data_IF_175371286546
#
_entry.id   IF_175371286546
#
_cell.length_a   1.000
_cell.length_b   1.000
_cell.length_c   1.000
_cell.angle_alpha   90.00
_cell.angle_beta   90.00
_cell.angle_gamma   90.00
#
_symmetry.space_group_name_H-M   'P 1'
#
loop_
_entity.id
_entity.type
_entity.pdbx_description
1 polymer ?
#
# COMPACT_ATOMS: atom_id res chain seq x y z
N UNK A 1 -15.11 17.34 -9.93
CA UNK A 1 -13.46 18.42 -9.29
C UNK A 1 -13.47 18.53 -8.32
N UNK A 2 -12.66 18.39 -7.19
CA UNK A 2 -12.86 18.90 -5.85
C UNK A 2 -12.13 20.24 -5.31
N UNK A 3 -12.03 21.13 -4.83
CA UNK A 3 -11.41 22.63 -5.17
C UNK A 3 -9.81 22.28 -4.00
N UNK A 4 -9.33 21.41 -3.74
CA UNK A 4 -8.47 21.38 -2.78
C UNK A 4 -7.02 21.71 -3.68
N UNK A 5 -6.67 21.22 -4.91
CA UNK A 5 -5.32 21.31 -5.91
C UNK A 5 -5.07 22.96 -5.72
N UNK A 6 -6.11 23.88 -5.78
CA UNK A 6 -5.65 25.16 -6.13
C UNK A 6 -5.18 26.25 -5.14
N UNK A 7 -5.14 26.05 -3.73
CA UNK A 7 -4.50 26.39 -2.99
C UNK A 7 -2.69 26.24 -2.53
N UNK A 8 -2.43 25.09 -2.76
CA UNK A 8 -1.18 25.12 -1.94
C UNK A 8 -0.10 25.65 -3.46
N UNK A 9 -0.48 26.28 -4.53
CA UNK A 9 0.79 26.86 -5.54
C UNK A 9 0.65 28.25 -5.15
N UNK A 10 -0.03 29.20 -4.23
CA UNK A 10 0.18 30.09 -3.82
C UNK A 10 0.96 30.84 -2.81
N UNK A 11 0.92 29.92 -2.13
CA UNK A 11 1.54 30.26 -0.22
C UNK A 11 3.22 30.07 -0.40
N UNK A 12 3.21 28.91 -1.13
CA UNK A 12 4.95 28.79 -1.12
C UNK A 12 5.10 27.40 0.30
N UNK A 13 4.19 27.60 1.38
CA UNK A 13 4.60 26.83 2.80
C UNK A 13 4.18 25.01 1.88
N UNK A 14 5.08 24.13 2.17
CA UNK A 14 5.03 22.82 1.72
C UNK A 14 4.86 21.96 2.99
N UNK A 15 3.74 20.81 3.09
CA UNK A 15 3.49 20.57 4.05
C UNK A 15 3.79 18.76 3.33
N UNK A 16 3.88 17.97 4.66
CA UNK A 16 4.34 16.39 4.40
C UNK A 16 3.79 15.89 5.59
N UNK A 17 3.16 14.34 5.59
CA UNK A 17 3.34 13.11 6.40
C UNK A 17 4.29 12.83 6.93
N UNK A 18 5.35 12.95 6.08
CA UNK A 18 6.88 12.32 6.21
C UNK A 18 7.06 12.38 7.56
N UNK A 19 7.51 11.45 8.63
CA UNK A 19 8.30 11.65 9.83
C UNK A 19 9.31 13.13 9.49
N UNK A 20 9.72 13.38 10.67
CA UNK A 20 11.53 13.89 10.39
C UNK A 20 12.43 12.98 9.66
N UNK A 21 12.76 11.93 10.24
CA UNK A 21 13.94 10.89 9.35
C UNK A 21 13.08 10.21 8.26
N UNK A 22 11.90 10.43 7.67
CA UNK A 22 11.11 10.84 6.60
C UNK A 22 11.69 11.71 5.26
N UNK A 23 11.46 12.65 5.72
CA UNK A 23 11.50 13.80 4.83
C UNK A 23 13.19 13.96 4.61
N UNK A 24 14.28 13.42 5.64
CA UNK A 24 15.38 13.88 5.59
C UNK A 24 16.16 12.73 4.19
N UNK A 25 15.43 11.23 4.64
CA UNK A 25 16.04 10.57 4.30
C UNK A 25 15.34 10.23 2.69
N UNK A 26 14.33 10.59 2.16
CA UNK A 26 13.56 11.11 0.48
C UNK A 26 14.86 12.03 0.00
N UNK A 27 14.93 13.50 0.66
CA UNK A 27 15.67 14.25 0.21
C UNK A 27 17.13 13.67 -0.11
N UNK A 28 17.83 13.10 0.99
CA UNK A 28 19.10 12.29 0.50
C UNK A 28 19.32 11.77 -0.93
N UNK A 29 18.73 11.26 -1.11
CA UNK A 29 18.12 9.94 -2.37
C UNK A 29 17.56 10.71 -3.53
N UNK A 30 17.37 12.28 -3.43
CA UNK A 30 16.89 13.21 -4.56
C UNK A 30 15.20 12.93 -4.70
N UNK A 31 14.54 12.71 -3.70
CA UNK A 31 13.33 12.49 -3.28
C UNK A 31 12.80 13.81 -2.80
N UNK A 32 12.18 14.85 -3.31
CA UNK A 32 11.73 16.27 -2.80
C UNK A 32 10.48 15.82 -2.24
N UNK A 33 10.00 15.81 -1.15
CA UNK A 33 8.06 16.32 -0.77
C UNK A 33 7.67 17.37 -1.45
N UNK A 34 6.50 17.26 -2.18
CA UNK A 34 6.21 18.18 -3.00
C UNK A 34 4.39 18.87 -2.12
N UNK A 35 3.80 17.73 -1.24
CA UNK A 35 2.53 17.87 -0.69
C UNK A 35 1.97 16.64 -0.35
N UNK A 36 0.89 16.81 0.35
CA UNK A 36 0.06 15.54 0.81
C UNK A 36 -1.03 15.53 -0.31
N UNK A 37 -1.34 14.19 -0.22
CA UNK A 37 -2.43 13.52 -1.12
C UNK A 37 -2.88 12.21 -0.54
N UNK A 38 -4.55 12.75 -0.82
CA UNK A 38 -5.59 12.05 -0.19
C UNK A 38 -6.36 11.43 -1.48
N UNK A 39 -6.49 9.87 -1.60
CA UNK A 39 -7.79 9.01 -2.33
C UNK A 39 -9.08 9.08 -1.05
N UNK A 40 -9.71 8.88 -1.37
CA UNK A 40 -11.31 8.89 -0.39
C UNK A 40 -12.40 8.38 -1.50
N UNK A 41 -13.00 7.07 -0.54
CA UNK A 41 -14.05 6.38 -1.61
C UNK A 41 -15.09 6.01 -0.35
N UNK A 42 -16.27 6.05 -0.38
CA UNK A 42 -17.49 5.62 0.50
C UNK A 42 -18.10 4.22 -0.76
N UNK A 43 -17.81 3.16 -0.34
CA UNK A 43 -18.68 2.61 -1.47
C UNK A 43 -19.65 1.61 -0.40
N UNK A 44 -20.47 1.19 -0.88
CA UNK A 44 -21.23 0.15 -0.84
C UNK A 44 -21.30 -1.11 -1.41
N UNK A 45 -21.00 -2.56 -0.57
CA UNK A 45 -20.82 -3.79 -1.18
C UNK A 45 -21.27 -4.83 -0.63
N UNK A 46 -22.55 -5.49 -0.49
CA UNK A 46 -22.77 -6.92 -0.18
C UNK A 46 -21.83 -7.95 -0.42
N UNK A 47 -21.08 -8.14 -1.19
CA UNK A 47 -19.86 -8.94 -1.06
C UNK A 47 -18.79 -8.27 -0.53
N UNK A 48 -18.06 -8.85 0.71
CA UNK A 48 -16.96 -8.12 1.33
C UNK A 48 -15.61 -7.89 0.18
N UNK A 49 -15.53 -8.71 -0.35
CA UNK A 49 -13.85 -9.27 -0.97
C UNK A 49 -14.12 -8.10 -2.20
N UNK A 50 -14.96 -8.42 -2.68
CA UNK A 50 -15.11 -7.29 -4.17
C UNK A 50 -15.24 -5.81 -3.20
N UNK A 51 -15.88 -5.40 -2.71
CA UNK A 51 -16.04 -4.06 -1.35
C UNK A 51 -14.89 -3.90 -1.55
N UNK A 52 -13.86 -4.71 -0.99
CA UNK A 52 -12.35 -4.03 -0.37
C UNK A 52 -11.75 -4.05 -1.59
N UNK A 53 -11.72 -4.68 -3.09
CA UNK A 53 -11.19 -4.63 -4.54
C UNK A 53 -11.45 -3.25 -4.72
N UNK A 54 -12.76 -3.18 -4.64
CA UNK A 54 -13.25 -1.60 -5.55
C UNK A 54 -12.77 -0.76 -4.64
N UNK A 55 -12.81 -0.74 -3.56
CA UNK A 55 -12.60 0.25 -2.33
C UNK A 55 -11.27 1.09 -2.41
N UNK A 56 -10.03 0.14 -2.43
CA UNK A 56 -9.07 0.08 -2.55
C UNK A 56 -8.41 0.41 -3.76
N UNK A 57 -9.00 -0.23 -5.20
CA UNK A 57 -8.27 0.54 -6.22
C UNK A 57 -8.84 2.14 -6.68
N UNK A 58 -10.31 2.45 -6.38
CA UNK A 58 -10.78 3.61 -6.90
C UNK A 58 -9.86 4.84 -5.37
N UNK A 59 -10.44 4.24 -4.51
CA UNK A 59 -9.27 5.20 -3.55
C UNK A 59 -7.58 5.42 -3.82
N UNK A 60 -6.90 4.45 -4.43
CA UNK A 60 -5.51 4.44 -5.16
C UNK A 60 -5.95 5.63 -6.52
N UNK A 61 -6.42 5.01 -6.78
CA UNK A 61 -6.68 5.90 -8.47
C UNK A 61 -7.10 7.30 -8.09
N UNK A 62 -7.88 7.71 -7.28
CA UNK A 62 -8.07 9.19 -6.66
C UNK A 62 -7.11 9.48 -5.98
N UNK A 63 -6.08 9.14 -5.48
CA UNK A 63 -4.98 9.32 -4.95
C UNK A 63 -3.70 9.74 -5.95
N UNK A 64 -3.52 8.67 -6.78
CA UNK A 64 -2.76 8.92 -7.90
C UNK A 64 -3.24 10.30 -9.16
N UNK A 65 -3.99 10.02 -9.18
CA UNK A 65 -5.03 11.72 -9.79
C UNK A 65 -4.33 12.70 -9.13
N UNK A 66 -4.28 13.22 -7.98
CA UNK A 66 -4.04 14.19 -7.20
C UNK A 66 -2.73 14.43 -7.03
N UNK A 67 -1.93 13.30 -7.01
CA UNK A 67 -0.40 13.07 -7.31
C UNK A 67 -0.05 13.80 -8.63
N UNK A 68 -0.87 13.44 -9.44
CA UNK A 68 -0.44 13.88 -10.97
C UNK A 68 -0.64 15.25 -11.25
N UNK A 69 -1.88 15.75 -10.48
CA UNK A 69 -1.80 16.88 -10.56
C UNK A 69 -1.09 18.30 -9.71
N UNK A 70 -0.64 17.73 -8.76
CA UNK A 70 0.70 18.17 -7.88
C UNK A 70 1.95 18.17 -8.72
N UNK A 71 2.48 17.54 -9.64
CA UNK A 71 2.95 17.21 -10.80
C UNK A 71 4.00 16.09 -9.98
N UNK A 72 3.63 15.67 -8.95
CA UNK A 72 4.39 14.69 -8.33
C UNK A 72 5.07 13.18 -9.16
N UNK A 73 6.07 13.02 -8.90
CA UNK A 73 7.01 11.72 -9.68
C UNK A 73 6.73 9.94 -9.04
N UNK A 74 6.17 10.28 -7.54
CA UNK A 74 5.60 9.41 -6.77
C UNK A 74 5.06 9.90 -5.43
N UNK A 75 4.29 8.29 -4.88
CA UNK A 75 3.76 9.09 -3.60
C UNK A 75 4.41 8.21 -2.07
N UNK A 76 4.94 8.55 -1.13
CA UNK A 76 5.62 7.68 -0.34
C UNK A 76 4.46 7.40 0.81
N UNK A 77 4.83 6.63 2.00
CA UNK A 77 4.32 6.61 2.98
C UNK A 77 2.75 6.22 2.98
N UNK A 78 2.23 5.84 1.95
CA UNK A 78 1.15 5.47 1.91
C UNK A 78 0.33 4.61 2.48
N UNK A 79 -0.41 5.36 3.63
CA UNK A 79 -1.53 4.64 4.59
C UNK A 79 -2.72 4.08 4.37
N UNK A 80 -2.83 3.37 4.26
CA UNK A 80 -4.90 2.30 3.41
C UNK A 80 -5.26 2.32 5.15
N UNK A 81 -6.42 3.05 5.07
CA UNK A 81 -7.26 2.73 6.16
C UNK A 81 -8.78 3.00 5.67
N UNK A 82 -9.33 1.56 6.42
CA UNK A 82 -10.94 1.51 6.02
C UNK A 82 -11.84 1.41 7.29
N UNK A 83 -12.87 2.52 7.38
CA UNK A 83 -13.97 2.27 8.12
C UNK A 83 -15.40 1.82 7.56
N UNK A 84 -15.87 0.85 8.74
CA UNK A 84 -17.01 0.73 8.33
C UNK A 84 -18.11 1.77 8.76
N UNK A 85 -19.31 2.07 8.39
CA UNK A 85 -20.12 3.03 8.38
C UNK A 85 -21.13 2.44 8.42
N UNK A 86 -21.29 1.36 7.99
CA UNK A 86 -22.33 -0.11 8.08
C UNK A 86 -22.09 -1.41 7.49
N UNK A 87 -22.90 -2.03 8.02
CA UNK A 87 -22.31 -4.00 7.20
C UNK A 87 -22.18 -3.61 5.84
N UNK A 88 -22.73 -2.89 5.33
CA UNK A 88 -22.06 -3.34 4.06
C UNK A 88 -21.70 -1.69 3.24
N UNK A 89 -21.41 -0.67 4.28
CA UNK A 89 -20.87 0.46 3.63
C UNK A 89 -19.79 0.84 4.64
N UNK A 90 -18.59 1.06 3.80
CA UNK A 90 -17.42 1.20 4.16
C UNK A 90 -16.74 2.56 3.89
N UNK A 91 -15.78 3.23 4.59
CA UNK A 91 -15.20 4.54 3.89
C UNK A 91 -13.68 4.17 3.61
N UNK A 92 -13.05 4.28 2.57
CA UNK A 92 -11.82 3.87 1.95
C UNK A 92 -10.95 5.21 2.08
N UNK A 93 -9.90 5.66 2.67
CA UNK A 93 -8.59 6.71 3.18
C UNK A 93 -7.68 6.32 2.58
N UNK A 94 -6.87 6.44 1.59
CA UNK A 94 -5.43 6.57 1.18
C UNK A 94 -4.86 7.52 1.25
N UNK A 95 -3.69 7.86 1.90
CA UNK A 95 -3.25 8.94 2.85
C UNK A 95 -1.78 9.01 2.16
N UNK A 96 -1.35 9.89 1.44
CA UNK A 96 0.64 9.74 1.53
C UNK A 96 1.01 11.13 1.10
N UNK A 97 2.85 11.33 0.62
CA UNK A 97 3.35 12.15 0.44
C UNK A 97 3.62 12.14 -0.88
N UNK A 98 3.49 13.51 -1.65
CA UNK A 98 3.57 13.32 -3.11
C UNK A 98 4.96 13.62 -2.65
N UNK A 99 6.11 13.20 -3.89
CA UNK A 99 7.14 13.42 -4.14
C UNK A 99 7.52 13.37 -5.21
N UNK A 100 8.74 14.53 -5.95
CA UNK A 100 9.11 14.95 -7.33
C UNK A 100 10.39 14.66 -7.14
N UNK A 101 11.16 13.85 -8.11
CA UNK A 101 12.43 13.53 -8.36
C UNK A 101 13.50 14.88 -8.71
N UNK A 102 14.43 15.20 -7.89
CA UNK A 102 15.20 16.66 -8.34
C UNK A 102 15.80 15.74 -9.77
N UNK A 103 16.72 14.83 -9.64
CA UNK A 103 17.33 14.03 -10.81
C UNK A 103 17.04 12.52 -11.69
N UNK A 104 17.33 12.46 -12.51
CA UNK A 104 17.07 10.61 -13.10
C UNK A 104 15.50 11.27 -13.82
N UNK A 105 15.74 10.01 -14.84
CA UNK A 105 14.29 9.65 -15.57
C UNK A 105 13.14 10.04 -14.61
N UNK A 106 12.06 10.57 -14.73
CA UNK A 106 10.77 10.83 -14.18
C UNK A 106 10.06 9.77 -14.69
N UNK A 107 9.04 9.39 -13.97
CA UNK A 107 8.26 7.87 -14.49
C UNK A 107 6.82 8.35 -15.14
N UNK A 108 6.70 7.70 -16.25
CA UNK A 108 4.99 8.61 -16.57
C UNK A 108 4.06 8.44 -16.19
N UNK A 109 4.07 7.68 -14.98
CA UNK A 109 2.91 8.22 -14.02
C UNK A 109 3.52 8.14 -12.85
N UNK A 110 3.02 8.64 -11.50
CA UNK A 110 3.52 8.70 -10.21
C UNK A 110 3.93 6.99 -9.29
N UNK A 111 4.76 6.66 -9.25
CA UNK A 111 4.78 5.10 -7.98
C UNK A 111 4.28 5.64 -7.41
N UNK A 112 3.66 4.62 -6.57
CA UNK A 112 2.99 4.37 -4.98
C UNK A 112 3.89 3.11 -4.54
N UNK A 113 3.73 3.70 -3.19
CA UNK A 113 4.52 2.97 -2.17
C UNK A 113 4.15 3.14 -0.70
N UNK A 114 3.91 1.99 -0.18
CA UNK A 114 3.73 2.43 1.55
C UNK A 114 4.65 2.07 2.10
N UNK A 115 5.96 2.52 1.97
CA UNK A 115 7.26 2.17 2.26
C UNK A 115 7.87 3.69 3.07
N UNK A 116 8.25 3.89 4.55
CA UNK A 116 8.77 5.07 4.47
C UNK A 116 9.80 5.67 3.77
N UNK A 117 10.27 7.19 4.37
CA UNK A 117 11.39 7.52 3.64
C UNK A 117 12.80 7.01 3.53
N UNK A 118 13.38 6.35 4.73
CA UNK A 118 13.85 5.73 5.14
C UNK A 118 14.36 4.65 4.35
N UNK A 119 13.12 3.41 4.22
CA UNK A 119 13.08 2.53 3.66
C UNK A 119 13.11 2.86 2.09
N UNK A 120 12.67 3.79 1.44
CA UNK A 120 12.23 3.86 0.21
C UNK A 120 14.10 4.56 -0.27
N UNK A 121 14.41 5.54 0.54
CA UNK A 121 15.93 5.91 0.73
C UNK A 121 16.70 4.77 0.20
N UNK A 122 16.80 3.48 1.39
CA UNK A 122 17.70 1.87 1.19
C UNK A 122 17.34 1.71 -0.17
N UNK A 123 16.15 1.51 -0.41
CA UNK A 123 15.68 0.43 -1.41
C UNK A 123 16.57 0.99 -2.25
N UNK A 124 16.43 2.60 -2.97
CA UNK A 124 17.25 3.18 -4.35
C UNK A 124 18.89 2.97 -4.53
N UNK A 125 19.15 3.17 -3.16
CA UNK A 125 21.10 2.75 -2.72
C UNK A 125 20.94 1.66 -3.09
N UNK A 126 20.31 0.64 -2.71
CA UNK A 126 20.59 -0.93 -3.14
C UNK A 126 20.12 -1.21 -4.44
N UNK A 127 20.02 -0.21 -5.48
CA UNK A 127 19.65 -0.12 -6.81
C UNK A 127 18.37 -0.43 -7.08
N UNK A 128 17.33 -0.44 -6.79
CA UNK A 128 15.84 -1.30 -6.51
C UNK A 128 14.87 0.49 -6.41
N UNK A 129 14.18 0.24 -7.48
CA UNK A 129 12.98 1.31 -7.05
C UNK A 129 11.47 1.04 -6.81
N UNK A 130 11.17 1.70 -6.27
CA UNK A 130 9.43 1.40 -6.06
C UNK A 130 8.51 1.64 -7.57
N UNK A 131 7.57 0.68 -7.43
CA UNK A 131 6.67 0.81 -8.75
C UNK A 131 5.34 0.89 -8.44
N UNK A 132 5.09 0.39 -7.93
CA UNK A 132 3.50 0.60 -6.85
C UNK A 132 3.04 0.02 -5.84
N UNK A 133 2.14 0.57 -5.16
CA UNK A 133 1.36 0.11 -4.33
C UNK A 133 0.90 -1.29 -4.37
N UNK A 134 1.21 -2.76 -4.24
CA UNK A 134 0.17 -3.59 -4.78
C UNK A 134 -0.62 -3.97 -3.46
N UNK A 135 -1.80 -4.56 -3.47
CA UNK A 135 -2.65 -4.88 -2.10
C UNK A 135 -3.52 -6.29 -2.90
N UNK A 136 -3.20 -7.43 -2.09
CA UNK A 136 -3.79 -8.47 -2.64
C UNK A 136 -5.72 -8.72 -1.54
N UNK A 137 -6.34 -9.44 -2.10
CA UNK A 137 -7.52 -9.53 -1.07
C UNK A 137 -7.81 -11.28 -1.19
N UNK A 138 -7.27 -11.89 -0.55
CA UNK A 138 -8.51 -13.13 -0.22
C UNK A 138 -9.91 -13.76 0.48
N UNK A 139 -10.96 -14.13 -0.03
CA UNK A 139 -12.12 -14.55 0.61
C UNK A 139 -12.76 -15.64 0.85
N UNK A 140 -13.33 -16.50 1.49
CA UNK A 140 -14.06 -17.39 1.18
C UNK A 140 -14.65 -17.71 2.27
N UNK A 141 -15.84 -18.66 2.63
CA UNK A 141 -16.40 -19.12 3.25
C UNK A 141 -16.12 -20.83 3.22
N UNK A 142 -16.27 -20.96 4.40
CA UNK A 142 -16.69 -22.71 4.44
C UNK A 142 -17.61 -23.08 5.50
N UNK A 143 -18.47 -24.61 5.38
CA UNK A 143 -19.42 -24.64 6.14
C UNK A 143 -19.21 -26.00 6.42
N UNK A 144 -19.65 -26.66 7.97
CA UNK A 144 -19.46 -27.72 8.57
C UNK A 144 -20.86 -28.00 9.99
N UNK A 145 -21.42 -29.16 9.14
CA UNK A 145 -23.15 -29.29 9.55
C UNK A 145 -22.40 -29.92 11.23
N UNK A 146 -21.39 -30.79 11.35
CA UNK A 146 -20.86 -31.39 12.41
C UNK A 146 -20.02 -30.76 13.63
N UNK A 147 -19.66 -29.15 12.75
CA UNK A 147 -19.38 -28.43 13.79
C UNK A 147 -20.05 -28.29 15.74
N UNK A 148 -21.18 -28.69 15.70
CA UNK A 148 -21.65 -28.92 16.70
C UNK A 148 -21.11 -29.25 17.64
N UNK A 149 -20.85 -30.20 17.96
CA UNK A 149 -20.42 -31.30 19.13
C UNK A 149 -19.23 -31.93 19.64
N UNK A 150 -17.92 -30.96 19.39
CA UNK A 150 -16.86 -31.04 20.23
C UNK A 150 -16.17 -29.77 20.75
N UNK A 151 -16.27 -29.49 21.76
CA UNK A 151 -15.47 -28.53 22.51
C UNK A 151 -14.12 -28.60 23.12
N UNK A 152 -13.47 -27.86 22.72
CA UNK A 152 -11.86 -28.52 22.78
C UNK A 152 -10.95 -29.29 21.86
N UNK A 153 -11.42 -29.31 20.72
CA UNK A 153 -10.95 -29.84 19.73
C UNK A 153 -10.51 -28.80 18.64
N UNK A 154 -9.28 -29.00 18.58
CA UNK A 154 -8.82 -28.15 17.12
C UNK A 154 -9.73 -28.00 15.65
N UNK A 155 -10.79 -27.03 15.61
CA UNK A 155 -11.71 -27.26 14.80
C UNK A 155 -11.03 -27.27 13.07
N UNK A 156 -10.54 -27.96 12.35
CA UNK A 156 -10.29 -28.29 11.12
C UNK A 156 -10.56 -26.95 10.05
N UNK A 157 -11.99 -26.96 10.45
CA UNK A 157 -12.26 -26.27 8.67
C UNK A 157 -12.29 -24.99 9.11
N UNK A 158 -12.00 -24.00 9.94
CA UNK A 158 -12.14 -22.76 10.34
C UNK A 158 -10.57 -22.47 10.34
N UNK A 159 -9.63 -23.23 10.67
CA UNK A 159 -8.02 -23.62 10.10
C UNK A 159 -7.87 -23.38 8.65
N UNK A 160 -8.49 -24.24 8.03
CA UNK A 160 -7.86 -24.80 6.43
C UNK A 160 -8.45 -23.66 5.52
N UNK A 161 -9.67 -23.66 5.89
CA UNK A 161 -10.41 -21.55 5.84
C UNK A 161 -8.92 -20.70 5.90
N UNK A 162 -8.74 -19.98 6.70
CA UNK A 162 -8.25 -19.32 7.00
C UNK A 162 -6.57 -19.33 6.35
N UNK A 163 -6.36 -20.98 6.26
CA UNK A 163 -5.01 -20.95 5.58
C UNK A 163 -5.52 -20.81 4.04
N UNK A 164 -6.81 -21.59 3.16
CA UNK A 164 -6.82 -21.34 2.18
C UNK A 164 -7.48 -19.27 1.80
N UNK A 165 -7.62 -18.44 2.25
CA UNK A 165 -7.80 -17.15 2.53
C UNK A 165 -6.56 -16.30 2.51
N UNK A 166 -6.07 -16.52 3.41
CA UNK A 166 -4.44 -16.16 3.92
C UNK A 166 -3.56 -16.33 1.79
N UNK A 167 -3.79 -17.65 1.82
CA UNK A 167 -2.95 -18.25 0.55
C UNK A 167 -3.59 -17.57 -1.12
N UNK A 168 -4.79 -17.44 -1.05
CA UNK A 168 -5.31 -16.83 -1.75
C UNK A 168 -5.00 -15.17 -2.05
N UNK A 169 -5.00 -14.63 -0.82
CA UNK A 169 -4.60 -13.13 -0.77
C UNK A 169 -2.85 -12.86 -1.35
N UNK A 170 -2.08 -13.86 -1.16
CA UNK A 170 -0.50 -14.25 -1.55
C UNK A 170 -0.67 -13.61 -2.73
N UNK A 171 -1.53 -14.90 -3.32
CA UNK A 171 -1.39 -15.24 -4.81
C UNK A 171 -2.19 -13.79 -5.37
N UNK A 172 -2.79 -13.05 -5.23
CA UNK A 172 -3.58 -11.99 -5.77
C UNK A 172 -2.42 -10.72 -5.52
N UNK A 173 -1.78 -10.73 -4.67
CA UNK A 173 -1.10 -9.75 -4.12
C UNK A 173 0.44 -9.90 -5.52
N UNK A 174 0.84 -11.43 -5.45
CA UNK A 174 2.06 -11.80 -6.57
C UNK A 174 1.74 -11.49 -7.85
N UNK A 175 0.21 -11.72 -8.22
CA UNK A 175 -0.36 -11.37 -9.46
C UNK A 175 -0.46 -9.97 -9.83
N UNK A 176 -0.61 -8.60 -8.55
CA UNK A 176 -0.68 -7.43 -8.89
C UNK A 176 0.77 -7.06 -8.79
N UNK A 177 1.87 -7.51 -8.41
CA UNK A 177 3.71 -7.33 -8.35
C UNK A 177 3.83 -7.49 -10.13
N UNK A 178 3.40 -8.68 -10.77
CA UNK A 178 3.76 -9.22 -11.85
C UNK A 178 3.30 -8.50 -12.79
N UNK A 179 1.44 -8.20 -12.76
CA UNK A 179 1.00 -6.92 -13.88
C UNK A 179 1.66 -6.04 -13.68
N UNK A 180 2.13 -5.45 -12.89
CA UNK A 180 3.10 -4.31 -12.47
C UNK A 180 4.57 -4.02 -13.54
N UNK A 181 5.05 -5.17 -13.98
CA UNK A 181 6.02 -4.95 -14.54
C UNK A 181 7.77 -5.08 -13.90
N UNK A 182 7.15 -5.29 -12.28
CA UNK A 182 7.95 -5.42 -11.57
C UNK A 182 8.96 -6.98 -11.31
N UNK A 183 10.17 -6.50 -10.62
CA UNK A 183 10.75 -7.70 -10.47
C UNK A 183 10.68 -8.49 -9.45
N UNK A 184 9.79 -7.71 -8.37
CA UNK A 184 9.54 -8.21 -7.27
C UNK A 184 8.50 -7.52 -6.00
N UNK A 185 8.24 -8.02 -4.90
CA UNK A 185 7.31 -7.57 -4.12
C UNK A 185 7.71 -7.62 -2.28
N UNK A 186 7.84 -6.69 -1.91
CA UNK A 186 7.62 -6.23 -0.36
C UNK A 186 6.44 -6.46 0.52
N UNK A 187 6.43 -7.10 1.26
CA UNK A 187 5.17 -7.25 2.20
C UNK A 187 4.77 -6.32 2.96
N UNK A 188 4.70 -5.27 3.62
CA UNK A 188 4.55 -4.91 4.40
C UNK A 188 3.51 -4.82 5.91
N UNK A 189 2.36 -5.16 5.28
CA UNK A 189 1.46 -5.81 6.38
C UNK A 189 0.07 -7.11 5.41
N UNK A 190 -0.05 -7.92 6.63
CA UNK A 190 -1.58 -8.78 6.49
C UNK A 190 -2.42 -8.54 7.35
N UNK A 191 -3.66 -8.55 6.86
CA UNK A 191 -4.90 -8.88 7.87
C UNK A 191 -6.16 -9.85 7.49
N UNK A 192 -6.26 -10.66 8.77
CA UNK A 192 -7.17 -11.27 8.53
C UNK A 192 -8.25 -11.05 9.44
N UNK A 193 -9.09 -11.45 8.78
CA UNK A 193 -10.49 -11.19 9.64
C UNK A 193 -11.50 -12.59 9.22
N UNK A 194 -11.99 -13.46 10.23
CA UNK A 194 -13.00 -14.47 10.21
C UNK A 194 -14.13 -14.13 11.02
N UNK A 195 -15.10 -14.64 11.00
CA UNK A 195 -16.14 -14.49 11.68
C UNK A 195 -16.71 -16.10 11.39
N UNK A 196 -17.68 -16.31 12.23
CA UNK A 196 -19.07 -17.52 11.98
C UNK A 196 -20.30 -16.75 11.59
N UNK A 197 -20.34 -17.69 10.63
CA UNK A 197 -21.97 -18.01 9.78
C UNK A 197 -22.75 -18.67 10.33
N UNK A 198 -23.62 -18.17 11.43
CA UNK A 198 -23.92 -19.35 12.66
C UNK A 198 -23.65 -20.36 13.25
N UNK A 199 -24.13 -21.28 13.24
CA UNK A 199 -23.98 -22.58 14.22
C UNK A 199 -22.79 -23.35 13.38
N UNK A 200 -22.68 -23.18 11.98
CA UNK A 200 -22.84 -24.57 11.30
C UNK A 200 -21.70 -23.74 9.77
N UNK A 201 -20.98 -22.91 9.64
CA UNK A 201 -20.07 -22.07 9.04
C UNK A 201 -19.38 -21.10 10.18
N UNK A 202 -18.46 -20.71 8.84
CA UNK A 202 -17.35 -19.42 8.70
C UNK A 202 -16.75 -18.84 7.88
N UNK A 203 -17.08 -17.30 7.96
CA UNK A 203 -15.77 -16.45 6.53
C UNK A 203 -14.95 -15.80 7.34
N UNK A 204 -13.93 -16.36 6.27
CA UNK A 204 -13.10 -15.11 6.39
C UNK A 204 -12.43 -14.41 5.08
N UNK A 205 -11.76 -13.32 5.17
CA UNK A 205 -11.22 -12.29 4.27
C UNK A 205 -9.35 -12.05 5.08
N UNK A 206 -8.77 -12.04 3.87
CA UNK A 206 -7.44 -12.00 4.46
C UNK A 206 -6.89 -10.78 2.90
N UNK A 207 -6.54 -9.63 3.64
CA UNK A 207 -5.45 -8.57 2.38
C UNK A 207 -3.82 -8.49 2.70
N UNK A 208 -3.07 -8.77 1.96
CA UNK A 208 -1.88 -8.55 2.28
C UNK A 208 -1.29 -7.28 1.18
N UNK A 209 -0.57 -6.33 1.73
CA UNK A 209 -0.32 -5.04 1.27
C UNK A 209 1.49 -5.21 1.46
N UNK A 210 1.72 -4.31 0.11
CA UNK A 210 3.40 -4.24 0.09
C UNK A 210 3.28 -3.39 -1.23
N UNK A 211 4.68 -3.09 -1.27
CA UNK A 211 5.13 -2.36 -2.44
C UNK A 211 5.89 -3.17 -3.62
N UNK A 212 5.46 -3.20 -4.97
CA UNK A 212 6.13 -3.53 -5.77
C UNK A 212 6.95 -3.02 -6.53
N UNK A 213 8.66 -3.54 -6.63
CA UNK A 213 9.85 -2.60 -6.68
C UNK A 213 10.75 -3.73 -7.99
N UNK A 214 11.33 -2.55 -8.55
CA UNK A 214 12.01 -3.34 -9.82
C UNK A 214 13.40 -3.00 -9.44
N UNK A 215 14.13 -3.59 -10.51
CA UNK A 215 15.80 -2.99 -10.33
C UNK A 215 15.81 -1.42 -11.16
N UNK A 216 16.78 -0.77 -10.87
CA UNK A 216 17.04 -0.06 -11.76
C UNK A 216 18.21 -0.30 -13.15
N UNK A 217 17.77 -0.19 -14.23
CA UNK A 217 18.70 -0.38 -15.06
C UNK A 217 20.15 -0.07 -15.29
N UNK A 218 20.40 1.34 -14.88
CA UNK A 218 21.31 1.32 -14.85
C UNK A 218 21.42 1.97 -13.05
N UNK A 219 22.13 1.42 -12.43
CA UNK A 219 23.14 2.01 -11.01
C UNK A 219 24.62 2.44 -11.18
N UNK A 220 24.33 3.62 -10.66
CA UNK A 220 26.07 3.95 -10.39
C UNK A 220 27.04 2.91 -9.54
N UNK A 221 27.76 2.53 -9.63
CA UNK A 221 29.22 1.64 -8.86
C UNK A 221 29.31 1.79 -7.26
N UNK A 222 28.95 1.47 -5.99
CA UNK A 222 29.18 1.91 -5.05
C UNK A 222 29.99 3.07 -4.43
N UNK A 223 29.63 3.97 -4.29
CA UNK A 223 30.12 5.28 -3.99
C UNK A 223 31.06 4.47 -3.18
N UNK A 224 32.37 4.78 -3.14
CA UNK A 224 33.56 4.96 -2.08
C UNK A 224 33.49 5.58 -1.25
N UNK A 225 33.26 4.93 0.10
CA UNK A 225 33.01 5.73 1.52
C UNK A 225 33.86 6.72 1.29
N UNK A 226 33.71 8.50 1.03
CA UNK A 226 34.17 9.54 1.88
C UNK A 226 34.22 10.11 2.80
N UNK A 227 35.18 9.74 3.99
CA UNK A 227 35.67 11.29 5.24
C UNK A 227 34.58 10.53 6.50
N UNK A 228 35.19 9.85 7.12
CA UNK A 228 35.13 9.73 8.83
C UNK A 228 35.55 11.66 9.56
N UNK A 229 34.65 11.68 10.10
CA UNK A 229 34.11 12.89 10.85
C UNK A 229 35.61 13.31 11.36
N UNK A 230 36.61 13.77 11.96
CA UNK A 230 37.55 14.31 12.78
C UNK A 230 37.29 14.87 13.84
N UNK A 231 36.82 13.65 14.99
CA UNK A 231 36.05 14.55 16.32
C UNK A 231 37.52 14.97 16.40
N UNK A 232 37.94 15.94 16.79
CA UNK A 232 38.99 16.39 18.02
C UNK A 232 38.09 17.34 18.86
#
# INVERSE_FOLDING_TARGET
MHPRAGRYTTSGLRTSLLSVPGAVSAEAVGLRPVGEVMGCVVAQSEDPVSGLRRGYATALDRLRAEATALGADGVLAIACTVTGVSATVREFVVLGTAVRAVRGKRPARPFTTGLSGPDVAKLLLAGWVPVTLAIGIGGGHAYDLAMTDRPGAEAPMPTELVTRVRAAARVEFGTAVAESGADGGLVTSTTLRAWALGHTGAAAVASVFGTAIARCADGPAPTATRGALPLG
#
